data_IF_769550718049
#
_entry.id   IF_769550718049
#
_cell.length_a   1.000
_cell.length_b   1.000
_cell.length_c   1.000
_cell.angle_alpha   90.00
_cell.angle_beta   90.00
_cell.angle_gamma   90.00
#
_symmetry.space_group_name_H-M   'P 1'
#
loop_
_entity.id
_entity.type
_entity.pdbx_description
1 polymer ?
#
# COMPACT_ATOMS: atom_id res chain seq x y z
N UNK A 1 -17.78 14.00 14.49
CA UNK A 1 -17.84 12.90 13.68
C UNK A 1 -16.58 12.11 14.09
N UNK A 2 -16.30 11.50 15.06
CA UNK A 2 -14.92 11.19 15.81
C UNK A 2 -15.11 9.74 17.02
N UNK A 3 -16.21 9.18 16.77
CA UNK A 3 -16.67 8.09 17.85
C UNK A 3 -17.01 6.87 17.58
N UNK A 4 -16.85 6.60 16.00
CA UNK A 4 -17.04 5.34 15.36
C UNK A 4 -15.60 4.68 14.98
N UNK A 5 -14.17 5.13 16.09
CA UNK A 5 -12.90 4.27 16.17
C UNK A 5 -12.70 3.60 17.23
N UNK A 6 -13.32 2.92 18.66
CA UNK A 6 -13.54 2.87 19.52
C UNK A 6 -13.77 0.96 19.54
N UNK A 7 -14.72 0.44 18.55
CA UNK A 7 -14.83 -0.68 18.43
C UNK A 7 -14.09 -1.85 17.34
N UNK A 8 -12.85 -1.44 16.71
CA UNK A 8 -11.99 -2.23 16.10
C UNK A 8 -11.40 -3.06 16.66
N UNK A 9 -10.95 -3.26 18.50
CA UNK A 9 -10.40 -4.06 19.56
C UNK A 9 -11.26 -5.04 19.20
N UNK A 10 -12.30 -5.40 19.73
CA UNK A 10 -13.38 -5.97 19.76
C UNK A 10 -13.46 -7.16 18.06
N UNK A 11 -13.69 -6.26 17.21
CA UNK A 11 -13.52 -6.76 15.82
C UNK A 11 -12.17 -7.81 15.37
N UNK A 12 -10.96 -7.70 15.57
CA UNK A 12 -10.06 -8.83 15.59
C UNK A 12 -9.94 -9.74 16.50
N UNK A 13 -10.23 -9.80 17.61
CA UNK A 13 -10.17 -10.68 18.64
C UNK A 13 -11.39 -11.52 18.79
N UNK A 14 -12.22 -11.20 18.59
CA UNK A 14 -14.23 -12.01 17.85
C UNK A 14 -13.85 -12.86 16.57
N UNK A 15 -12.91 -11.92 15.41
CA UNK A 15 -12.61 -12.59 14.10
C UNK A 15 -11.81 -14.40 14.68
N UNK A 16 -11.10 -14.04 15.46
CA UNK A 16 -10.38 -14.97 15.52
C UNK A 16 -10.73 -16.03 16.91
N UNK A 17 -11.41 -15.74 18.17
CA UNK A 17 -11.89 -16.26 18.84
C UNK A 17 -13.03 -17.00 18.14
N UNK A 18 -13.88 -16.87 17.35
CA UNK A 18 -14.94 -17.87 16.95
C UNK A 18 -14.36 -18.74 16.42
N UNK A 19 -13.18 -18.60 15.56
CA UNK A 19 -12.55 -20.11 15.04
C UNK A 19 -12.04 -21.17 16.15
N UNK A 20 -11.81 -20.81 16.90
CA UNK A 20 -11.42 -21.86 18.52
C UNK A 20 -12.52 -22.54 19.28
N UNK A 21 -13.51 -22.36 19.46
CA UNK A 21 -13.81 -22.38 20.63
C UNK A 21 -15.73 -21.97 20.26
N UNK A 22 -16.62 -23.07 20.86
CA UNK A 22 -18.15 -23.48 20.68
C UNK A 22 -18.74 -22.31 21.89
N UNK A 23 -17.84 -21.37 23.10
CA UNK A 23 -18.30 -21.16 23.99
C UNK A 23 -17.41 -19.73 24.30
N UNK A 24 -17.45 -18.94 24.44
CA UNK A 24 -16.96 -17.67 24.85
C UNK A 24 -17.99 -16.54 24.77
N UNK A 25 -18.37 -15.91 26.38
CA UNK A 25 -19.39 -14.87 26.46
C UNK A 25 -19.13 -13.21 25.27
N UNK A 26 -20.18 -12.93 24.90
CA UNK A 26 -20.46 -12.01 23.99
C UNK A 26 -19.92 -11.03 24.52
N UNK A 27 -18.72 -10.36 23.96
CA UNK A 27 -18.00 -8.90 23.66
C UNK A 27 -19.39 -8.30 22.68
N UNK A 28 -19.44 -7.44 22.65
CA UNK A 28 -20.37 -6.28 21.82
C UNK A 28 -19.69 -5.84 21.33
N UNK A 29 -19.66 -6.85 19.60
CA UNK A 29 -18.33 -6.58 18.79
C UNK A 29 -19.42 -5.98 17.82
N UNK A 30 -18.76 -5.13 16.17
CA UNK A 30 -19.53 -5.03 14.88
C UNK A 30 -19.75 -5.90 14.36
N UNK A 31 -20.44 -6.78 14.51
CA UNK A 31 -20.55 -8.56 13.92
C UNK A 31 -20.34 -8.32 12.13
N UNK A 32 -20.80 -7.06 11.47
CA UNK A 32 -20.71 -6.82 10.59
C UNK A 32 -19.51 -6.22 9.79
N UNK A 33 -18.83 -5.79 9.89
CA UNK A 33 -17.05 -5.06 9.71
C UNK A 33 -16.56 -6.53 9.90
N UNK A 34 -16.68 -7.43 10.97
CA UNK A 34 -15.63 -8.41 10.49
C UNK A 34 -16.28 -9.34 9.50
N UNK A 35 -17.63 -9.43 9.65
CA UNK A 35 -17.67 -10.48 8.44
C UNK A 35 -17.66 -9.71 7.02
N UNK A 36 -17.70 -8.32 6.93
CA UNK A 36 -17.59 -8.16 5.92
C UNK A 36 -15.70 -8.14 5.52
N UNK A 37 -15.05 -8.24 6.22
CA UNK A 37 -13.50 -8.48 5.77
C UNK A 37 -12.96 -9.99 5.59
N UNK A 38 -14.20 -10.96 6.28
CA UNK A 38 -13.82 -12.54 6.07
C UNK A 38 -14.94 -12.59 4.67
N UNK A 39 -15.68 -11.75 4.52
CA UNK A 39 -16.40 -11.43 2.73
C UNK A 39 -15.45 -11.35 1.88
N UNK A 40 -14.70 -10.52 2.45
CA UNK A 40 -13.81 -10.16 1.50
C UNK A 40 -12.46 -10.85 0.86
N UNK A 41 -11.92 -11.24 1.81
CA UNK A 41 -10.90 -12.73 2.15
C UNK A 41 -11.49 -13.61 1.28
N UNK A 42 -12.62 -14.15 1.43
CA UNK A 42 -13.28 -15.27 0.86
C UNK A 42 -13.78 -14.86 -0.26
N UNK A 43 -13.68 -13.47 -0.77
CA UNK A 43 -13.89 -13.28 -2.36
C UNK A 43 -12.58 -13.03 -3.16
N UNK A 44 -11.48 -12.67 -2.27
CA UNK A 44 -10.18 -12.19 -2.99
C UNK A 44 -9.57 -14.16 -3.18
N UNK A 45 -10.05 -15.15 -2.31
CA UNK A 45 -9.58 -16.67 -2.61
C UNK A 45 -10.30 -16.96 -3.85
N UNK A 46 -11.10 -16.11 -4.11
CA UNK A 46 -11.83 -17.08 -5.70
C UNK A 46 -11.31 -16.27 -6.82
N UNK A 47 -10.01 -15.53 -6.47
CA UNK A 47 -9.15 -15.08 -7.81
C UNK A 47 -8.08 -16.06 -8.13
N UNK A 48 -8.13 -16.71 -9.34
CA UNK A 48 -7.48 -17.16 -9.70
C UNK A 48 -5.67 -17.04 -9.27
N UNK A 49 -5.30 -17.62 -8.70
CA UNK A 49 -3.51 -18.23 -8.17
C UNK A 49 -2.41 -18.39 -9.41
N UNK A 50 -2.72 -17.95 -10.14
CA UNK A 50 -2.25 -17.69 -11.65
C UNK A 50 -0.75 -17.14 -11.38
N UNK A 51 -0.74 -15.88 -10.22
CA UNK A 51 0.76 -15.01 -10.45
C UNK A 51 0.23 -14.77 -8.29
N UNK A 52 1.88 -13.98 -8.21
CA UNK A 52 1.69 -13.49 -6.58
C UNK A 52 0.57 -12.52 -6.49
N UNK A 53 0.58 -12.53 -5.01
CA UNK A 53 -0.79 -11.63 -4.22
C UNK A 53 0.53 -10.17 -3.73
N UNK A 54 0.15 -9.32 -3.94
CA UNK A 54 0.62 -7.99 -3.86
C UNK A 54 0.29 -7.63 -2.17
N UNK A 55 0.55 -7.74 -1.19
CA UNK A 55 -0.02 -6.75 -0.50
C UNK A 55 0.24 -5.73 0.18
N UNK A 56 0.08 -4.53 -0.08
CA UNK A 56 -0.11 -3.01 0.32
C UNK A 56 -1.02 -2.98 1.48
N UNK A 57 0.03 -2.17 2.60
CA UNK A 57 -0.37 -1.60 3.95
C UNK A 57 -0.09 0.07 3.96
N UNK A 58 -1.02 0.42 4.32
CA UNK A 58 -0.50 1.94 4.50
C UNK A 58 -1.37 2.06 6.53
N UNK A 59 -0.71 2.52 7.14
CA UNK A 59 -0.98 2.05 8.91
C UNK A 59 -0.13 3.84 9.26
N UNK A 60 -0.67 4.52 9.92
CA UNK A 60 -0.97 5.51 10.83
C UNK A 60 -0.98 4.95 12.52
N UNK A 61 -0.34 5.57 12.99
CA UNK A 61 -0.07 5.34 14.84
C UNK A 61 -0.59 6.44 15.78
N UNK A 62 -0.93 6.02 16.35
CA UNK A 62 -1.43 6.59 17.72
C UNK A 62 -0.04 7.83 18.21
N UNK A 63 1.07 7.18 18.21
CA UNK A 63 2.12 7.54 18.83
C UNK A 63 3.20 8.02 17.75
N UNK A 64 4.22 8.34 17.86
CA UNK A 64 5.42 8.96 17.29
C UNK A 64 6.31 7.80 17.25
N UNK A 65 5.98 6.60 17.79
CA UNK A 65 6.76 4.86 18.09
C UNK A 65 6.63 3.95 17.44
N UNK A 66 5.55 4.51 16.46
CA UNK A 66 4.65 3.44 15.60
C UNK A 66 5.74 2.37 14.81
N UNK A 67 7.14 3.15 13.92
CA UNK A 67 8.04 2.66 13.23
C UNK A 67 8.45 0.93 14.55
N UNK A 68 9.13 1.63 15.88
CA UNK A 68 9.50 0.67 16.31
C UNK A 68 8.40 -0.76 16.79
N UNK A 69 7.22 0.13 17.04
CA UNK A 69 5.80 -1.09 17.40
C UNK A 69 5.39 -2.02 16.23
N UNK A 70 5.67 -1.49 14.78
CA UNK A 70 5.85 -2.14 13.63
C UNK A 70 7.49 -3.34 13.71
N UNK A 71 8.43 -2.93 13.91
CA UNK A 71 9.45 -3.61 14.00
C UNK A 71 9.07 -4.62 14.94
N UNK A 72 8.51 -4.16 16.03
CA UNK A 72 7.91 -5.63 17.02
C UNK A 72 7.57 -6.44 16.38
N UNK A 73 5.99 -6.33 15.78
CA UNK A 73 5.38 -6.99 15.10
C UNK A 73 5.97 -7.88 14.14
N UNK A 74 6.98 -6.74 13.04
CA UNK A 74 7.52 -8.20 12.12
C UNK A 74 8.58 -8.91 12.78
N UNK A 75 8.97 -8.75 13.84
CA UNK A 75 10.07 -10.04 14.37
C UNK A 75 9.44 -11.25 14.89
N UNK A 76 7.94 -11.28 15.19
CA UNK A 76 6.89 -12.20 14.96
C UNK A 76 6.98 -12.76 13.76
N UNK A 77 6.23 -11.74 13.06
CA UNK A 77 5.60 -12.16 11.54
C UNK A 77 6.50 -12.52 10.38
N UNK A 78 7.80 -11.88 10.53
CA UNK A 78 8.73 -12.27 9.21
C UNK A 78 9.03 -13.69 9.28
N UNK A 79 9.87 -14.54 10.35
CA UNK A 79 9.99 -15.87 9.92
C UNK A 79 8.76 -16.82 9.42
N UNK A 80 7.81 -16.68 9.77
CA UNK A 80 6.05 -17.05 9.63
C UNK A 80 6.04 -16.89 7.37
N UNK A 81 6.38 -15.63 7.48
CA UNK A 81 6.04 -14.76 6.17
C UNK A 81 6.99 -15.99 4.91
N UNK A 82 8.45 -16.35 5.62
CA UNK A 82 9.77 -16.45 5.12
C UNK A 82 8.91 -18.11 4.83
N UNK A 83 8.70 -18.48 5.91
CA UNK A 83 8.59 -19.89 5.74
C UNK A 83 7.00 -20.49 4.67
N UNK A 84 6.17 -19.54 4.89
CA UNK A 84 5.85 -19.82 3.67
C UNK A 84 5.86 -19.52 2.35
N UNK A 85 7.15 -18.99 2.28
CA UNK A 85 7.73 -18.40 0.67
C UNK A 85 7.15 -17.12 0.49
N UNK A 86 6.75 -15.96 1.45
CA UNK A 86 6.33 -14.63 1.35
C UNK A 86 8.20 -14.13 1.34
N UNK A 87 7.51 -12.61 0.90
CA UNK A 87 8.70 -11.89 1.10
C UNK A 87 8.17 -10.58 1.32
N UNK A 88 9.01 -9.79 2.12
CA UNK A 88 8.81 -8.24 2.36
C UNK A 88 9.67 -7.44 1.05
N UNK A 89 8.62 -6.92 0.41
CA UNK A 89 9.08 -6.52 -0.72
C UNK A 89 9.87 -4.72 -0.31
N UNK A 90 9.23 -3.94 0.39
CA UNK A 90 9.11 -2.86 0.90
C UNK A 90 8.72 -2.23 2.24
N UNK A 91 9.14 -1.35 3.07
CA UNK A 91 9.53 -0.66 4.38
C UNK A 91 9.39 0.74 3.84
N UNK A 92 8.49 1.96 3.85
CA UNK A 92 8.85 3.05 3.89
C UNK A 92 8.42 3.97 5.30
N UNK A 93 9.25 5.02 6.06
CA UNK A 93 8.29 5.52 6.30
C UNK A 93 8.30 7.24 6.12
N UNK A 94 7.04 7.71 6.32
CA UNK A 94 6.26 8.38 5.66
C UNK A 94 7.62 10.02 5.85
N UNK A 95 7.66 10.80 4.74
CA UNK A 95 8.02 11.66 4.32
C UNK A 95 6.75 12.80 4.55
N UNK A 96 7.09 13.87 5.36
CA UNK A 96 6.50 15.49 5.07
C UNK A 96 7.28 15.89 3.98
N UNK A 97 7.09 16.25 2.73
CA UNK A 97 8.02 17.08 2.10
C UNK A 97 6.88 18.53 1.80
N UNK A 98 7.37 19.78 1.31
CA UNK A 98 6.59 20.73 1.31
C UNK A 98 6.96 21.16 -0.07
N UNK A 99 5.93 20.95 -1.24
CA UNK A 99 6.17 21.86 -2.55
C UNK A 99 5.84 23.41 -2.11
N UNK A 100 6.32 23.96 -2.54
CA UNK A 100 6.47 25.47 -3.01
C UNK A 100 5.81 26.11 -4.20
N UNK A 101 4.44 26.30 -4.46
CA UNK A 101 4.02 26.43 -5.62
C UNK A 101 3.99 27.80 -6.29
N UNK A 102 4.53 28.69 -5.51
CA UNK A 102 4.73 30.21 -5.62
C UNK A 102 4.53 30.47 -7.36
N UNK A 103 4.18 29.87 -8.15
CA UNK A 103 4.28 30.29 -9.28
C UNK A 103 3.77 28.85 -10.52
N UNK A 104 3.01 28.05 -9.97
CA UNK A 104 2.49 26.81 -11.06
C UNK A 104 0.90 26.28 -10.20
N UNK A 105 0.93 25.27 -10.85
CA UNK A 105 -0.46 24.67 -10.50
C UNK A 105 -0.03 23.83 -9.37
N UNK A 106 -1.35 23.64 -8.53
CA UNK A 106 -1.02 22.70 -7.62
C UNK A 106 -1.00 20.93 -7.90
N UNK A 107 -0.37 19.88 -7.86
CA UNK A 107 -0.30 19.23 -8.00
C UNK A 107 -2.05 17.85 -7.82
N UNK A 108 -2.65 17.65 -8.72
CA UNK A 108 -3.84 17.25 -8.30
C UNK A 108 -3.42 15.80 -7.35
N UNK A 109 -3.81 15.57 -6.48
CA UNK A 109 -3.86 14.57 -5.50
C UNK A 109 -2.76 14.58 -4.59
N UNK A 110 -1.79 15.49 -4.84
CA UNK A 110 -0.68 15.72 -3.86
C UNK A 110 -1.09 16.60 -2.35
N UNK A 111 -1.65 15.70 -1.63
CA UNK A 111 -1.82 15.82 -0.27
C UNK A 111 -0.97 15.90 1.06
N UNK A 112 -1.07 16.55 2.11
CA UNK A 112 -0.13 15.97 3.33
C UNK A 112 -0.69 14.01 3.25
N UNK A 113 0.59 13.60 3.90
CA UNK A 113 0.41 12.53 3.63
C UNK A 113 0.09 11.98 5.10
N UNK A 114 -1.21 11.13 5.12
CA UNK A 114 -1.78 11.26 6.77
C UNK A 114 -1.43 9.46 7.15
N UNK A 115 -0.42 9.18 6.29
CA UNK A 115 0.32 7.85 6.75
C UNK A 115 1.82 7.61 7.35
N UNK A 116 2.04 7.28 8.73
CA UNK A 116 3.09 6.97 8.74
C UNK A 116 4.18 6.25 8.13
N UNK A 117 3.14 4.49 7.33
CA UNK A 117 4.50 3.30 7.35
C UNK A 117 3.46 3.28 5.98
N UNK A 118 4.29 2.70 5.09
CA UNK A 118 4.19 1.88 3.73
C UNK A 118 4.57 0.13 3.78
N UNK A 119 3.93 -0.06 3.61
CA UNK A 119 4.23 -1.62 3.81
C UNK A 119 4.28 -2.45 2.38
N UNK A 120 4.91 -3.21 1.59
CA UNK A 120 4.57 -3.66 0.28
C UNK A 120 5.26 -5.40 0.95
N UNK A 121 4.46 -6.51 0.95
CA UNK A 121 4.93 -7.91 1.35
C UNK A 121 4.21 -8.43 -0.33
N UNK A 122 4.52 -9.60 -0.75
CA UNK A 122 4.74 -10.44 -1.39
C UNK A 122 3.84 -11.92 -0.77
N UNK A 123 3.13 -12.35 -1.20
CA UNK A 123 2.46 -13.82 -0.83
C UNK A 123 2.67 -14.64 -2.28
N UNK A 124 3.08 -15.69 -2.02
CA UNK A 124 2.88 -16.87 -3.55
C UNK A 124 1.37 -16.81 -4.37
N UNK A 125 0.46 -16.80 -3.22
CA UNK A 125 -1.35 -17.11 -3.42
C UNK A 125 -1.86 -16.68 -2.07
N UNK A 126 -3.27 -16.31 -2.63
CA UNK A 126 -4.24 -15.44 -1.79
C UNK A 126 -4.39 -16.70 -0.76
N UNK A 127 -4.58 -18.24 -0.76
CA UNK A 127 -4.33 -19.08 0.05
C UNK A 127 -3.29 -19.23 0.89
N UNK A 128 -2.40 -18.58 0.90
CA UNK A 128 -1.21 -18.20 1.64
C UNK A 128 -2.05 -17.14 2.57
N UNK A 129 -2.04 -16.03 2.14
CA UNK A 129 -2.58 -14.86 3.60
C UNK A 129 -3.98 -15.44 3.82
N UNK A 130 -4.51 -16.86 3.53
CA UNK A 130 -5.54 -16.70 4.48
C UNK A 130 -5.57 -17.82 5.29
N UNK A 131 -4.31 -18.44 5.01
CA UNK A 131 -3.65 -19.71 5.84
C UNK A 131 -2.72 -18.45 6.90
N UNK A 132 -2.08 -17.53 6.72
CA UNK A 132 -1.79 -16.57 7.66
C UNK A 132 -2.65 -16.42 8.73
N UNK A 133 -3.73 -15.48 7.86
CA UNK A 133 -4.57 -15.21 9.07
C UNK A 133 -5.75 -16.65 9.72
N UNK A 134 -5.26 -17.20 9.53
CA UNK A 134 -5.61 -18.82 10.64
C UNK A 134 -4.94 -19.06 11.77
N UNK A 135 -3.44 -18.28 11.17
CA UNK A 135 -2.22 -18.90 12.14
C UNK A 135 -2.63 -17.77 14.09
N UNK A 136 -3.01 -18.38 14.84
CA UNK A 136 -2.77 -18.04 15.90
C UNK A 136 -1.65 -16.88 17.02
N UNK A 137 -0.88 -17.21 16.14
CA UNK A 137 0.50 -16.49 16.80
C UNK A 137 0.73 -15.53 15.86
N UNK A 138 0.26 -15.66 14.63
CA UNK A 138 0.60 -14.56 13.36
C UNK A 138 -1.14 -13.37 14.31
N UNK A 139 -2.54 -13.51 14.68
CA UNK A 139 -3.73 -13.30 14.99
C UNK A 139 -3.24 -12.52 15.99
N UNK A 140 -2.29 -12.80 17.06
CA UNK A 140 -1.70 -12.32 18.41
C UNK A 140 -1.13 -11.03 18.14
N UNK A 141 -0.02 -11.18 17.01
CA UNK A 141 0.80 -10.51 16.90
C UNK A 141 -0.04 -9.11 16.27
N UNK A 142 -0.74 -9.58 15.08
CA UNK A 142 -1.77 -8.23 14.55
C UNK A 142 -2.48 -7.88 15.83
N UNK A 143 -3.02 -8.16 17.11
CA UNK A 143 -3.79 -7.70 17.72
C UNK A 143 -3.17 -6.82 18.38
N UNK A 144 -1.61 -7.08 18.94
CA UNK A 144 -0.79 -6.11 19.40
C UNK A 144 -0.27 -4.94 18.77
N UNK A 145 -0.25 -4.96 17.37
CA UNK A 145 0.13 -3.93 16.54
C UNK A 145 -1.20 -3.00 16.46
N UNK A 146 -2.37 -3.50 16.54
CA UNK A 146 -3.12 -2.98 15.87
C UNK A 146 -3.93 -2.06 17.50
N UNK A 147 -3.36 -2.38 19.13
CA UNK A 147 -3.36 -1.49 19.57
C UNK A 147 -2.65 -0.04 20.02
N UNK A 148 -1.70 -0.40 18.57
CA UNK A 148 -1.18 1.08 18.65
C UNK A 148 -1.95 1.60 17.22
N UNK A 149 -2.43 1.46 16.79
CA UNK A 149 -2.59 1.49 15.26
C UNK A 149 -4.15 3.02 15.70
N UNK A 150 -3.97 4.22 15.27
CA UNK A 150 -4.67 5.11 14.59
C UNK A 150 -5.94 4.73 13.14
N UNK A 151 -5.20 4.43 12.32
CA UNK A 151 -6.03 4.11 11.48
C UNK A 151 -5.35 2.77 10.35
N UNK A 152 -5.83 2.24 9.44
CA UNK A 152 -4.81 1.58 8.68
C UNK A 152 -5.47 0.99 7.38
N UNK A 153 -5.40 0.99 6.31
CA UNK A 153 -5.47 0.50 4.88
C UNK A 153 -4.89 -0.82 4.11
N UNK A 154 -5.76 -1.67 3.40
CA UNK A 154 -5.09 -2.78 3.22
C UNK A 154 -5.23 -3.09 2.01
N UNK A 155 -4.80 -2.95 1.22
CA UNK A 155 -5.15 -3.66 -0.73
C UNK A 155 -4.63 -4.39 -0.60
N UNK A 156 -4.74 -5.58 -1.09
CA UNK A 156 -4.79 -7.22 -2.32
C UNK A 156 -4.44 -6.56 -3.25
N UNK A 157 -3.43 -6.28 -4.69
CA UNK A 157 -2.64 -6.08 -5.38
C UNK A 157 -2.34 -7.24 -6.09
N UNK A 158 -2.26 -7.33 -7.72
CA UNK A 158 -1.83 -8.20 -9.01
C UNK A 158 -1.19 -7.33 -9.83
N UNK A 159 -0.58 -8.24 -10.74
CA UNK A 159 0.12 -7.56 -11.85
C UNK A 159 -1.21 -7.60 -12.97
N UNK A 160 -1.73 -6.60 -13.66
CA UNK A 160 -1.88 -6.72 -15.10
C UNK A 160 -1.95 -5.18 -15.49
N UNK A 161 -0.85 -4.89 -16.22
CA UNK A 161 -0.62 -3.62 -17.15
C UNK A 161 -1.50 -3.18 -18.13
N UNK A 162 -2.25 -2.25 -18.00
CA UNK A 162 -2.53 -2.06 -18.97
C UNK A 162 -2.30 -2.29 -20.46
N UNK A 163 -3.08 -2.65 -21.20
CA UNK A 163 -2.77 -3.93 -23.00
C UNK A 163 -2.03 -5.25 -22.28
N UNK A 164 -1.65 -5.35 -21.57
CA UNK A 164 -0.96 -6.82 -21.60
C UNK A 164 -0.81 -8.23 -22.07
N UNK A 165 -0.21 -8.40 -23.17
CA UNK A 165 -0.01 -9.53 -23.72
C UNK A 165 -0.14 -10.90 -22.66
N UNK A 166 -0.88 -11.12 -21.55
CA UNK A 166 -0.77 -11.99 -20.47
C UNK A 166 -0.12 -12.23 -19.45
N UNK A 167 0.76 -11.41 -19.27
CA UNK A 167 2.12 -10.92 -17.96
C UNK A 167 1.76 -10.05 -16.79
N UNK A 168 1.61 -10.93 -15.66
CA UNK A 168 1.32 -9.62 -14.79
C UNK A 168 2.85 -9.26 -14.12
N UNK A 169 2.68 -8.06 -13.66
CA UNK A 169 3.69 -7.31 -13.46
C UNK A 169 3.73 -7.58 -11.62
N UNK A 170 3.32 -8.21 -11.18
CA UNK A 170 3.35 -9.31 -9.46
C UNK A 170 4.27 -10.07 -10.02
N UNK A 171 4.53 -10.88 -10.98
CA UNK A 171 5.61 -11.76 -11.49
C UNK A 171 6.81 -11.25 -11.64
N UNK A 172 7.49 -10.36 -11.99
CA UNK A 172 8.15 -9.48 -11.55
C UNK A 172 8.48 -8.40 -10.88
N UNK A 173 7.95 -7.99 -10.02
CA UNK A 173 8.35 -7.47 -8.80
C UNK A 173 9.00 -8.02 -7.77
N UNK A 174 10.05 -7.48 -7.64
CA UNK A 174 11.32 -7.52 -6.79
C UNK A 174 11.33 -6.21 -5.46
N UNK A 175 12.17 -6.98 -4.35
CA UNK A 175 12.33 -5.21 -3.44
C UNK A 175 13.68 -4.72 -4.03
N UNK A 176 13.27 -3.35 -4.32
CA UNK A 176 13.79 -2.60 -4.87
C UNK A 176 15.39 -2.58 -4.28
N UNK A 177 16.76 -2.72 -4.96
CA UNK A 177 17.46 -2.37 -4.23
C UNK A 177 17.63 -0.70 -3.17
N UNK A 178 17.79 -1.12 -1.89
CA UNK A 178 17.65 -0.25 -1.19
C UNK A 178 18.78 0.71 -0.85
N UNK A 179 19.23 2.04 -1.60
CA UNK A 179 20.54 2.84 -1.45
C UNK A 179 20.47 3.16 -0.19
N UNK A 180 21.36 4.31 0.22
CA UNK A 180 21.73 4.82 1.18
C UNK A 180 21.87 5.89 1.20
N UNK A 181 20.82 6.38 0.65
CA UNK A 181 20.81 7.78 0.41
C UNK A 181 19.16 9.02 0.79
N UNK A 182 19.49 9.64 0.08
CA UNK A 182 17.77 10.78 0.39
C UNK A 182 17.04 10.24 -0.78
N UNK A 183 16.33 9.17 -1.01
CA UNK A 183 15.83 8.74 -1.65
C UNK A 183 14.35 9.29 -1.44
N UNK A 184 13.33 9.48 -2.35
CA UNK A 184 11.91 9.53 -2.11
C UNK A 184 11.08 8.43 -3.28
N UNK A 185 10.52 7.66 -2.13
CA UNK A 185 9.72 6.75 -2.71
C UNK A 185 8.04 7.14 -2.72
N UNK A 186 8.16 7.38 -3.65
CA UNK A 186 6.06 8.13 -4.02
C UNK A 186 5.30 7.21 -4.12
N UNK A 187 4.46 7.23 -3.67
CA UNK A 187 3.09 5.97 -3.81
C UNK A 187 1.87 6.74 -4.54
N UNK A 188 1.57 6.56 -6.37
CA UNK A 188 0.52 7.06 -6.59
C UNK A 188 -0.52 5.91 -6.30
N UNK A 189 -1.75 6.72 -5.59
CA UNK A 189 -3.27 5.48 -5.54
C UNK A 189 -4.25 6.15 -6.53
N UNK A 190 -4.27 5.30 -7.37
CA UNK A 190 -5.42 5.83 -8.78
C UNK A 190 -6.64 4.93 -8.74
N UNK A 191 -7.51 6.11 -8.94
CA UNK A 191 -9.27 5.50 -9.09
C UNK A 191 -8.98 6.32 -10.36
N UNK A 192 -9.33 5.95 -11.25
CA UNK A 192 -9.71 6.32 -12.53
C UNK A 192 -11.36 6.87 -13.12
N UNK A 193 -11.50 8.08 -13.68
CA UNK A 193 -12.81 8.64 -14.09
C UNK A 193 -13.65 7.18 -14.73
N UNK A 194 -14.79 7.04 -14.55
CA UNK A 194 -15.61 5.69 -15.73
C UNK A 194 -15.25 6.59 -16.78
N UNK A 195 -16.04 5.27 -17.56
CA UNK A 195 -16.18 5.44 -19.54
C UNK A 195 -14.52 6.49 -20.27
N UNK A 196 -13.19 5.85 -19.87
CA UNK A 196 -12.33 5.67 -20.43
C UNK A 196 -11.10 6.57 -19.98
N UNK A 197 -11.82 6.76 -18.62
CA UNK A 197 -9.64 7.49 -18.12
C UNK A 197 -8.99 6.65 -17.94
N UNK A 198 -8.89 5.74 -17.95
CA UNK A 198 -8.06 4.96 -17.77
C UNK A 198 -7.30 4.66 -19.19
N UNK A 199 -7.73 4.55 -20.02
CA UNK A 199 -6.96 4.59 -21.36
C UNK A 199 -6.58 6.01 -21.66
N UNK A 200 -7.32 7.47 -21.23
CA UNK A 200 -7.01 8.31 -21.10
C UNK A 200 -5.77 8.57 -20.60
N UNK A 201 -5.59 8.20 -19.16
CA UNK A 201 -4.42 8.41 -18.46
C UNK A 201 -3.54 7.59 -19.15
N UNK A 202 -3.55 6.35 -19.76
CA UNK A 202 -2.40 6.25 -20.13
C UNK A 202 -1.78 6.81 -21.82
N UNK A 203 -2.89 7.13 -22.30
CA UNK A 203 -2.78 7.55 -23.71
C UNK A 203 -2.08 8.92 -23.20
N UNK A 204 -2.49 10.11 -22.78
CA UNK A 204 -2.39 11.07 -22.78
C UNK A 204 -1.64 11.62 -21.42
N UNK A 205 -1.45 11.15 -19.81
CA UNK A 205 -0.82 11.94 -19.13
C UNK A 205 0.50 11.13 -18.91
N UNK A 206 0.61 9.24 -18.89
CA UNK A 206 1.90 8.20 -18.95
C UNK A 206 2.28 8.34 -19.70
N UNK A 207 1.93 8.59 -21.19
CA UNK A 207 3.16 8.57 -22.38
C UNK A 207 3.87 9.98 -22.08
N UNK A 208 3.60 10.85 -21.61
CA UNK A 208 4.13 11.80 -21.72
C UNK A 208 5.14 12.42 -20.33
N UNK A 209 4.63 11.58 -19.34
CA UNK A 209 5.33 11.75 -18.07
C UNK A 209 6.58 10.88 -17.78
N UNK A 210 6.35 9.41 -18.08
CA UNK A 210 7.37 8.48 -18.30
C UNK A 210 8.67 9.01 -18.99
N UNK A 211 8.91 9.70 -19.73
CA UNK A 211 10.14 10.29 -20.00
C UNK A 211 10.33 11.26 -18.96
N UNK A 212 9.84 12.07 -18.68
CA UNK A 212 10.14 13.50 -17.65
C UNK A 212 10.53 12.44 -16.33
N UNK A 213 10.02 11.49 -15.81
CA UNK A 213 10.62 10.63 -14.99
C UNK A 213 11.84 9.82 -15.09
N UNK A 214 12.13 9.47 -16.10
CA UNK A 214 13.49 9.18 -16.99
C UNK A 214 14.71 10.17 -16.63
N UNK A 215 14.50 11.61 -17.13
CA UNK A 215 15.36 12.62 -17.29
C UNK A 215 15.26 13.08 -15.61
N UNK A 216 13.92 12.85 -14.32
CA UNK A 216 14.96 13.42 -13.11
C UNK A 216 15.39 12.47 -12.45
N UNK A 217 16.18 11.47 -12.87
CA UNK A 217 16.85 10.56 -12.68
C UNK A 217 15.88 9.24 -11.99
N UNK A 218 14.57 9.43 -12.25
CA UNK A 218 13.71 8.62 -10.95
C UNK A 218 13.47 7.01 -12.07
N UNK A 219 12.94 6.05 -11.25
CA UNK A 219 12.61 4.89 -11.53
C UNK A 219 11.44 4.17 -11.37
N UNK A 220 10.18 3.85 -12.30
CA UNK A 220 8.91 3.50 -11.96
C UNK A 220 9.55 1.81 -11.34
N UNK A 221 9.11 1.88 -9.96
CA UNK A 221 9.56 0.70 -9.08
C UNK A 221 8.37 -0.56 -8.95
N UNK A 222 7.07 0.07 -9.26
CA UNK A 222 6.09 -1.09 -9.40
C UNK A 222 4.91 -0.29 -9.83
N UNK A 223 4.10 -0.98 -10.86
CA UNK A 223 2.88 -0.50 -11.52
C UNK A 223 1.75 -1.66 -11.10
N UNK A 224 0.77 -2.11 -10.53
CA UNK A 224 0.39 -2.98 -9.90
C UNK A 224 -1.10 -2.59 -10.10
N UNK A 225 -2.22 -3.62 -10.47
CA UNK A 225 -4.08 -3.12 -10.70
C UNK A 225 -4.26 -3.99 -9.03
N UNK A 226 -5.22 -2.64 -8.18
CA UNK A 226 -5.68 -3.47 -7.19
C UNK A 226 -7.06 -4.11 -7.94
N UNK A 227 -6.53 -5.45 -6.86
CA UNK A 227 -7.77 -6.75 -6.49
C UNK A 227 -9.26 -6.34 -5.90
N UNK A 228 -8.18 -5.93 -4.84
CA UNK A 228 -9.62 -6.14 -3.61
C UNK A 228 -8.78 -5.18 -2.57
N UNK A 229 -10.15 -4.04 -2.14
CA UNK A 229 -9.43 -3.60 -0.66
C UNK A 229 -10.26 -4.18 0.82
N UNK A 230 -9.22 -5.31 1.50
CA UNK A 230 -9.12 -5.72 2.11
C UNK A 230 -10.16 -4.67 3.85
N UNK A 231 -9.33 -3.93 3.73
CA UNK A 231 -9.65 -3.05 4.88
C UNK A 231 -9.62 -1.35 4.67
N UNK A 232 -10.26 -0.76 5.10
CA UNK A 232 -10.66 0.16 4.97
C UNK A 232 -11.57 0.53 3.61
N UNK A 233 -12.07 1.96 3.67
CA UNK A 233 -12.77 2.26 2.65
C UNK A 233 -12.50 2.90 1.23
N UNK A 234 -11.31 3.59 0.96
CA UNK A 234 -11.04 4.15 -0.30
C UNK A 234 -10.12 2.80 -1.07
N UNK A 235 -10.80 3.15 -2.79
CA UNK A 235 -11.22 2.03 -3.75
C UNK A 235 -9.84 2.38 -4.91
N UNK A 236 -9.24 1.76 -5.08
CA UNK A 236 -7.84 2.38 -6.19
C UNK A 236 -8.52 1.19 -7.00
N UNK A 237 -7.60 1.70 -8.82
CA UNK A 237 -7.68 1.20 -9.82
C UNK A 237 -6.20 0.26 -9.73
N UNK A 238 -5.61 1.26 -9.65
CA UNK A 238 -3.96 1.38 -9.84
C UNK A 238 -3.18 1.48 -8.85
N UNK A 239 -1.89 1.17 -8.68
CA UNK A 239 -1.04 1.80 -7.23
C UNK A 239 0.41 1.79 -8.38
N UNK A 240 1.02 2.52 -7.99
CA UNK A 240 2.46 3.09 -8.74
C UNK A 240 3.76 3.28 -7.79
N UNK A 241 4.62 2.67 -7.59
CA UNK A 241 5.74 3.30 -6.38
C UNK A 241 6.80 3.89 -8.01
N UNK A 242 7.03 5.15 -7.39
CA UNK A 242 8.27 5.60 -7.91
C UNK A 242 9.35 5.97 -7.29
N UNK A 243 10.48 5.79 -7.62
CA UNK A 243 11.61 6.05 -6.70
C UNK A 243 12.03 7.39 -7.41
N UNK A 244 12.62 8.16 -6.54
CA UNK A 244 13.01 9.62 -7.02
C UNK A 244 14.57 9.62 -6.56
N UNK A 245 15.43 10.02 -6.74
CA UNK A 245 16.91 9.80 -6.48
C UNK A 245 16.92 11.52 -5.29
N UNK A 246 16.43 12.21 -5.07
CA UNK A 246 15.53 13.10 -3.94
C UNK A 246 14.38 13.79 -4.16
N UNK A 247 14.00 14.22 -2.90
CA UNK A 247 12.36 15.36 -2.66
C UNK A 247 13.17 16.34 -3.77
N UNK A 248 13.95 16.60 -4.31
CA UNK A 248 14.60 17.71 -5.09
C UNK A 248 14.59 17.57 -6.30
N UNK A 249 14.50 16.26 -6.86
CA UNK A 249 14.36 16.06 -8.19
C UNK A 249 12.86 15.48 -8.14
N UNK A 250 12.05 15.31 -7.93
CA UNK A 250 10.55 14.71 -8.01
C UNK A 250 10.11 16.36 -8.25
N UNK A 251 10.53 17.63 -7.06
CA UNK A 251 10.41 18.98 -6.57
C UNK A 251 10.64 19.46 -8.07
N UNK A 252 11.54 19.70 -8.66
CA UNK A 252 12.11 20.32 -9.79
C UNK A 252 11.52 19.63 -11.39
N UNK A 253 11.16 18.45 -11.04
CA UNK A 253 10.64 17.79 -12.18
C UNK A 253 9.23 18.17 -12.30
N UNK A 254 8.21 18.26 -10.75
CA UNK A 254 6.71 18.70 -11.20
C UNK A 254 6.13 20.18 -11.04
N UNK A 255 7.85 21.03 -10.71
CA UNK A 255 7.53 22.11 -10.65
C UNK A 255 7.88 22.66 -12.56
N UNK A 256 8.64 21.99 -13.67
CA UNK A 256 8.67 22.21 -14.53
C UNK A 256 7.53 22.63 -15.55
N UNK A 257 7.63 23.56 -16.09
CA UNK A 257 6.79 23.81 -17.06
C UNK A 257 6.22 22.42 -17.94
N UNK A 258 7.07 21.91 -18.46
CA UNK A 258 6.99 20.43 -19.15
C UNK A 258 5.80 19.50 -18.62
N UNK A 259 6.39 19.49 -17.08
CA UNK A 259 5.62 19.06 -16.42
C UNK A 259 3.85 19.59 -16.30
N UNK A 260 4.11 20.81 -16.23
CA UNK A 260 2.87 21.63 -15.73
C UNK A 260 2.21 21.69 -16.84
N UNK A 261 2.66 21.54 -18.37
CA UNK A 261 1.30 21.51 -19.54
C UNK A 261 0.68 20.39 -19.69
N UNK A 262 1.35 19.41 -18.76
CA UNK A 262 0.76 17.62 -19.34
C UNK A 262 -0.51 17.19 -17.50
N UNK A 263 0.15 18.33 -16.52
CA UNK A 263 -0.57 17.92 -15.42
C UNK A 263 -2.36 18.16 -15.45
N UNK A 264 -2.97 18.86 -15.92
CA UNK A 264 -4.31 18.86 -16.53
C UNK A 264 -4.39 17.33 -16.80
N UNK A 265 -4.31 16.46 -17.70
CA UNK A 265 -4.44 15.25 -18.13
C UNK A 265 -4.83 14.15 -16.88
N UNK A 266 -3.39 13.91 -16.60
CA UNK A 266 -3.93 13.12 -14.84
C UNK A 266 -5.06 13.94 -14.31
N UNK A 267 -5.33 15.20 -14.10
CA UNK A 267 -6.70 15.04 -13.46
C UNK A 267 -7.74 15.37 -14.07
N UNK A 268 -7.58 15.36 -15.45
CA UNK A 268 -8.87 14.85 -16.83
C UNK A 268 -8.93 13.18 -16.39
N UNK A 269 -8.43 12.59 -16.35
CA UNK A 269 -8.41 10.97 -16.05
C UNK A 269 -8.64 10.60 -14.85
N UNK A 270 -8.58 11.22 -13.39
CA UNK A 270 -8.67 10.85 -12.43
C UNK A 270 -9.87 10.87 -11.90
N UNK A 271 -10.41 10.21 -10.70
CA UNK A 271 -11.31 10.56 -9.88
C UNK A 271 -10.58 10.56 -8.55
N UNK A 272 -9.47 9.61 -8.26
CA UNK A 272 -9.06 9.88 -7.18
C UNK A 272 -7.14 9.89 -7.60
N UNK A 273 -6.86 10.64 -7.46
CA UNK A 273 -5.02 10.56 -7.79
C UNK A 273 -4.38 10.74 -6.40
N UNK A 274 -4.06 10.27 -5.57
CA UNK A 274 -3.54 10.45 -4.18
C UNK A 274 -2.14 10.03 -4.33
N UNK A 275 -1.27 10.94 -4.02
CA UNK A 275 0.08 10.65 -3.56
C UNK A 275 0.91 11.09 -2.66
N UNK A 276 1.80 9.73 -2.24
CA UNK A 276 1.89 10.37 -0.37
C UNK A 276 3.40 9.82 -0.98
N UNK A 277 4.12 10.16 0.41
CA UNK A 277 6.06 10.18 0.19
C UNK A 277 6.33 9.54 1.19
N UNK A 278 7.07 8.79 1.38
CA UNK A 278 7.75 8.12 1.93
C UNK A 278 9.34 7.37 1.90
N UNK A 279 10.42 7.44 2.92
CA UNK A 279 11.85 7.39 2.96
C UNK A 279 11.89 6.10 2.99
N UNK A 280 12.74 5.61 2.84
CA UNK A 280 13.33 4.09 2.60
C UNK A 280 13.46 3.62 3.91
N UNK A 281 13.33 2.65 4.67
CA UNK A 281 12.90 2.52 5.85
C UNK A 281 13.42 0.68 5.87
N UNK A 282 13.61 0.16 4.48
CA UNK A 282 14.39 -0.93 4.16
C UNK A 282 15.97 -1.90 5.32
N UNK A 283 16.69 -0.80 4.97
CA UNK A 283 17.87 -0.97 5.89
C UNK A 283 17.13 -1.75 7.41
N UNK A 284 16.33 -1.31 8.15
CA UNK A 284 16.00 -1.82 9.07
C UNK A 284 15.33 -3.70 8.86
N UNK A 285 14.39 -3.84 7.64
CA UNK A 285 14.26 -5.42 7.33
C UNK A 285 15.61 -5.95 7.08
N UNK A 286 16.83 -5.95 6.02
CA UNK A 286 17.61 -5.74 6.13
C UNK A 286 18.60 -6.51 7.19
N UNK A 287 18.29 -5.55 7.94
CA UNK A 287 18.66 -5.94 9.35
C UNK A 287 18.48 -7.18 10.17
N UNK A 288 16.80 -7.58 9.84
CA UNK A 288 16.10 -8.29 10.99
C UNK A 288 16.10 -9.89 10.07
N UNK A 289 16.67 -9.18 8.66
CA UNK A 289 16.43 -10.21 7.61
C UNK A 289 17.92 -11.29 7.85
N UNK A 290 18.78 -10.79 8.60
CA UNK A 290 20.60 -11.31 8.90
C UNK A 290 20.30 -11.97 10.25
N UNK A 291 19.93 -11.38 11.19
CA UNK A 291 19.69 -11.96 12.39
C UNK A 291 18.80 -13.36 12.68
#
# INVERSE_FOLDING_TARGET
MLQKTKDWLALLTCLFALVSSTQAEEADCPSSEISAIEDRLALLEKNPDTHPLILMRLLKFKSNDGLTKYEEFLKSYQPILREMGGEFLFLGSATPYKLDYESSHELFGLKHNPWDLLVIERFRSRKDLRRLGDMKVYQQAESELHAHLENIAIHALNGTLHGGNGRSSADTVVAPEFPDGDELFEINLLQFKPNGGEVKYYKEYAREVLPMIGHAGAKVIYGLKAELMLVGEERYDRVVLVMYPSEKAFHQMVMSEAYQAISPNREDALEVGHLFGFRNAGRRLKRMQQE
#
